data_IF_566945584233
#
_entry.id   IF_566945584233
#
_cell.length_a   1.000
_cell.length_b   1.000
_cell.length_c   1.000
_cell.angle_alpha   90.00
_cell.angle_beta   90.00
_cell.angle_gamma   90.00
#
_symmetry.space_group_name_H-M   'P 1'
#
loop_
_entity.id
_entity.type
_entity.pdbx_description
1 polymer ?
#
# COMPACT_ATOMS: atom_id res chain seq x y z
N UNK A 1 -2.80 -6.61 -43.68
CA UNK A 1 -3.53 -5.54 -42.67
C UNK A 1 -2.59 -6.75 -41.45
N UNK A 2 -2.19 -5.51 -40.51
CA UNK A 2 -1.62 -5.04 -39.48
C UNK A 2 -1.97 -6.35 -38.17
N UNK A 3 -0.98 -7.09 -38.06
CA UNK A 3 -0.22 -7.00 -36.42
C UNK A 3 -1.52 -6.56 -35.65
N UNK A 4 -1.15 -8.04 -34.55
CA UNK A 4 -0.31 -8.29 -33.25
C UNK A 4 -0.33 -9.88 -33.00
N UNK A 5 0.96 -10.10 -33.10
CA UNK A 5 1.64 -11.56 -32.71
C UNK A 5 1.80 -11.16 -30.97
N UNK A 6 1.74 -12.15 -30.42
CA UNK A 6 1.59 -12.40 -28.97
C UNK A 6 3.25 -12.79 -28.50
N UNK A 7 3.49 -11.53 -27.94
CA UNK A 7 4.82 -11.87 -27.47
C UNK A 7 4.94 -10.12 -26.42
N UNK A 8 4.73 -10.46 -24.96
CA UNK A 8 4.36 -9.53 -24.28
C UNK A 8 5.10 -10.29 -23.01
N UNK A 9 6.42 -9.96 -22.62
CA UNK A 9 7.49 -10.06 -22.24
C UNK A 9 7.44 -10.46 -20.34
N UNK A 10 7.54 -11.89 -20.06
CA UNK A 10 8.08 -11.51 -19.00
C UNK A 10 9.09 -11.23 -18.06
N UNK A 11 8.75 -10.21 -16.92
CA UNK A 11 9.53 -9.73 -16.23
C UNK A 11 9.74 -10.30 -15.05
N UNK A 12 11.27 -10.45 -14.53
CA UNK A 12 11.36 -11.70 -13.68
C UNK A 12 11.62 -10.58 -12.14
N UNK A 13 10.64 -11.28 -11.36
CA UNK A 13 11.00 -11.50 -9.71
C UNK A 13 12.14 -11.35 -9.49
N UNK A 14 13.30 -10.75 -8.91
CA UNK A 14 14.51 -10.54 -8.18
C UNK A 14 15.36 -9.14 -8.33
N UNK A 15 15.45 -8.04 -7.29
CA UNK A 15 16.44 -7.55 -7.22
C UNK A 15 16.47 -7.05 -5.72
N UNK A 16 17.04 -7.46 -4.63
CA UNK A 16 17.05 -6.66 -3.50
C UNK A 16 18.38 -6.46 -3.59
N UNK A 17 18.96 -5.50 -4.17
CA UNK A 17 20.23 -4.99 -4.24
C UNK A 17 20.39 -4.16 -2.97
N UNK A 18 21.52 -4.45 -1.65
CA UNK A 18 21.88 -3.85 -0.93
C UNK A 18 23.31 -3.41 -1.34
N UNK A 19 23.73 -2.36 -1.69
CA UNK A 19 25.02 -1.62 -2.38
C UNK A 19 25.10 -1.13 -1.18
N UNK A 20 26.49 -1.10 -0.36
CA UNK A 20 27.48 -0.38 0.64
C UNK A 20 27.50 0.94 0.67
N UNK A 21 27.08 2.20 1.28
CA UNK A 21 27.71 3.38 1.45
C UNK A 21 28.36 3.76 2.87
N UNK A 22 29.87 3.26 3.09
CA UNK A 22 30.21 3.84 4.32
C UNK A 22 30.65 5.07 4.54
N UNK A 23 30.82 5.50 6.14
CA UNK A 23 31.68 6.59 6.78
C UNK A 23 32.21 7.64 6.20
N UNK A 24 32.08 8.69 6.76
CA UNK A 24 33.05 10.04 7.26
C UNK A 24 32.18 10.98 8.37
N UNK A 25 32.73 11.80 8.88
CA UNK A 25 34.23 11.73 9.32
C UNK A 25 34.33 12.69 10.85
N UNK A 26 35.68 12.45 11.68
CA UNK A 26 35.58 12.68 12.26
C UNK A 26 35.54 14.44 12.55
N UNK A 27 34.89 14.97 13.98
CA UNK A 27 34.82 16.24 14.06
C UNK A 27 35.99 16.73 15.40
N UNK A 28 36.63 17.17 15.39
CA UNK A 28 37.94 17.60 16.41
C UNK A 28 37.77 18.56 17.35
N UNK A 29 37.62 18.32 18.03
CA UNK A 29 37.36 19.11 19.71
C UNK A 29 39.09 20.39 19.76
N UNK A 30 38.44 21.31 20.31
CA UNK A 30 39.76 22.24 20.71
C UNK A 30 39.26 22.48 22.52
N UNK A 31 40.31 22.72 23.19
CA UNK A 31 40.65 22.66 24.81
C UNK A 31 39.71 23.90 25.44
N UNK A 32 39.41 23.73 26.40
CA UNK A 32 39.13 24.45 27.85
C UNK A 32 39.23 25.92 27.98
N UNK A 33 38.73 26.21 29.36
CA UNK A 33 38.50 27.38 30.01
C UNK A 33 37.28 27.87 30.68
N UNK A 34 37.98 27.83 31.70
CA UNK A 34 36.81 27.62 32.68
C UNK A 34 35.89 29.16 33.53
N UNK A 35 35.06 28.74 34.42
CA UNK A 35 34.76 29.90 35.20
C UNK A 35 32.87 29.97 35.41
N UNK A 36 33.27 29.84 36.93
CA UNK A 36 31.67 30.46 37.59
C UNK A 36 30.54 30.49 37.78
N UNK A 37 29.56 30.14 37.90
CA UNK A 37 28.70 30.32 38.57
C UNK A 37 27.07 30.96 38.27
N UNK A 38 26.27 30.29 38.11
CA UNK A 38 25.11 30.76 38.85
C UNK A 38 23.47 30.15 39.06
N UNK A 39 23.41 29.43 39.85
CA UNK A 39 22.06 28.74 39.78
C UNK A 39 21.01 29.57 39.92
N UNK A 40 19.89 29.24 38.93
CA UNK A 40 19.24 30.13 39.00
C UNK A 40 17.80 29.53 38.00
N UNK A 41 16.64 29.61 38.09
CA UNK A 41 15.26 29.50 38.21
C UNK A 41 14.63 28.36 36.94
N UNK A 42 13.97 27.60 37.57
CA UNK A 42 13.29 26.58 36.48
C UNK A 42 12.70 27.51 35.59
N UNK A 43 12.45 27.22 34.07
CA UNK A 43 11.74 27.60 33.29
C UNK A 43 11.43 26.36 32.33
N UNK A 44 11.32 25.21 32.76
CA UNK A 44 10.75 24.21 32.04
C UNK A 44 9.46 24.05 31.41
N UNK A 45 9.71 25.26 30.64
CA UNK A 45 8.03 25.41 29.35
C UNK A 45 8.24 24.05 28.62
N UNK A 46 7.06 23.93 27.89
CA UNK A 46 6.93 22.76 27.65
C UNK A 46 7.35 23.02 26.59
N UNK A 47 8.70 21.89 26.06
CA UNK A 47 9.24 22.06 24.31
C UNK A 47 7.95 21.50 23.54
N UNK A 48 7.91 22.57 22.50
CA UNK A 48 6.90 21.92 21.46
C UNK A 48 7.22 20.75 20.85
N UNK A 49 6.27 19.51 21.24
CA UNK A 49 6.21 18.36 21.11
C UNK A 49 6.75 18.07 19.38
N UNK A 50 7.37 17.60 18.66
CA UNK A 50 7.20 17.68 16.94
C UNK A 50 6.23 17.00 16.29
N UNK A 51 5.41 17.61 15.36
CA UNK A 51 4.49 16.97 14.73
C UNK A 51 4.64 15.59 14.39
N UNK A 52 3.48 15.02 14.55
CA UNK A 52 3.15 14.10 14.46
C UNK A 52 3.00 12.83 12.82
N UNK A 53 3.47 12.68 12.11
CA UNK A 53 3.89 11.81 10.88
C UNK A 53 3.04 10.95 11.02
N UNK A 54 2.08 11.50 9.48
CA UNK A 54 0.99 10.21 8.88
C UNK A 54 1.80 9.36 8.38
N UNK A 55 2.08 7.80 8.43
CA UNK A 55 2.72 6.60 8.38
C UNK A 55 2.06 5.82 7.61
N UNK A 56 0.84 5.51 7.80
CA UNK A 56 0.17 5.02 7.51
C UNK A 56 -1.33 5.22 6.58
N UNK A 57 -1.95 5.02 6.09
CA UNK A 57 -3.11 5.30 5.10
C UNK A 57 -4.12 3.87 5.07
N UNK A 58 -5.35 3.77 5.04
CA UNK A 58 -6.13 2.88 5.28
C UNK A 58 -7.44 4.11 4.43
N UNK A 59 -8.69 3.14 3.30
CA UNK A 59 -8.99 3.95 2.39
C UNK A 59 -10.13 2.73 2.24
N UNK A 60 -11.66 2.73 2.41
CA UNK A 60 -12.39 1.61 1.60
C UNK A 60 -13.63 2.91 1.37
N UNK A 61 -13.84 2.34 0.04
CA UNK A 61 -15.01 2.82 -0.61
C UNK A 61 -15.86 1.24 -1.20
N UNK A 62 -17.33 1.73 -0.95
CA UNK A 62 -18.31 0.81 -1.07
C UNK A 62 -18.22 1.23 -3.29
N UNK A 63 -18.32 0.30 -3.83
CA UNK A 63 -18.33 0.75 -5.57
C UNK A 63 -19.89 0.14 -5.69
N UNK A 64 -20.24 0.67 -6.93
CA UNK A 64 -21.48 0.48 -7.89
C UNK A 64 -21.14 -0.88 -8.43
N UNK A 65 -21.72 -1.74 -8.28
CA UNK A 65 -21.38 -2.72 -9.47
C UNK A 65 -21.86 -2.61 -10.79
N UNK A 66 -22.84 -2.33 -11.25
CA UNK A 66 -23.22 -1.40 -12.39
C UNK A 66 -21.85 -0.53 -13.06
N UNK A 67 -21.02 -0.15 -12.16
CA UNK A 67 -20.08 1.03 -13.02
C UNK A 67 -18.71 0.70 -12.23
N UNK A 68 -18.49 -0.43 -11.80
CA UNK A 68 -17.19 -1.20 -11.13
C UNK A 68 -16.03 -1.04 -11.92
N UNK A 69 -15.99 -0.95 -13.57
CA UNK A 69 -14.74 -1.37 -13.85
C UNK A 69 -14.59 0.78 -14.08
N UNK A 70 -15.50 1.96 -13.93
CA UNK A 70 -14.89 3.14 -13.87
C UNK A 70 -14.69 3.20 -13.30
N UNK A 71 -15.51 2.95 -11.71
CA UNK A 71 -15.07 3.48 -10.02
C UNK A 71 -13.92 3.25 -9.84
N UNK A 72 -13.21 1.78 -10.22
CA UNK A 72 -11.84 1.04 -10.23
C UNK A 72 -10.81 1.70 -10.68
N UNK A 73 -11.32 2.17 -11.90
CA UNK A 73 -10.08 2.70 -12.98
C UNK A 73 -9.52 4.24 -11.66
N UNK A 74 -10.32 5.12 -11.61
CA UNK A 74 -9.97 6.33 -10.90
C UNK A 74 -9.65 6.09 -9.59
N UNK A 75 -9.72 5.13 -8.81
CA UNK A 75 -9.04 4.65 -7.68
C UNK A 75 -7.48 4.16 -7.95
N UNK A 76 -8.05 3.42 -8.88
CA UNK A 76 -6.50 3.32 -9.51
C UNK A 76 -5.62 4.67 -9.71
N UNK A 77 -6.01 5.58 -10.39
CA UNK A 77 -5.23 6.58 -11.01
C UNK A 77 -4.97 7.74 -10.16
N UNK A 78 -5.84 7.90 -8.91
CA UNK A 78 -5.87 8.74 -8.02
C UNK A 78 -5.15 8.69 -6.57
N UNK A 79 -5.34 7.19 -6.27
CA UNK A 79 -5.31 7.00 -4.83
C UNK A 79 -4.40 5.81 -5.09
N UNK A 80 -4.57 4.96 -5.90
CA UNK A 80 -2.86 3.26 -5.72
C UNK A 80 -2.18 3.93 -6.35
N UNK A 81 -2.17 4.59 -7.41
CA UNK A 81 -0.79 5.50 -8.14
C UNK A 81 0.56 6.65 -7.17
N UNK A 82 -0.69 7.22 -6.73
CA UNK A 82 -0.13 7.94 -6.13
C UNK A 82 0.41 7.70 -4.42
N UNK A 83 0.07 6.40 -3.98
CA UNK A 83 0.90 6.02 -3.00
C UNK A 83 2.15 4.98 -3.57
N UNK A 84 1.33 4.22 -4.30
CA UNK A 84 2.80 3.31 -4.91
C UNK A 84 4.14 4.06 -5.54
N UNK A 85 4.13 5.21 -5.80
CA UNK A 85 4.80 6.15 -6.35
C UNK A 85 5.45 6.83 -5.25
N UNK A 86 5.16 6.62 -4.34
CA UNK A 86 6.07 7.04 -2.79
C UNK A 86 7.25 6.13 -2.76
N UNK A 87 8.20 6.47 -2.56
CA UNK A 87 9.65 5.72 -2.12
C UNK A 87 9.69 5.29 -1.19
N UNK A 88 9.56 3.47 -0.67
CA UNK A 88 9.55 2.67 0.54
C UNK A 88 7.89 2.89 1.13
N UNK A 89 6.98 3.51 0.18
CA UNK A 89 5.29 2.78 0.73
C UNK A 89 5.50 1.20 -0.18
N UNK A 90 4.96 0.65 0.77
CA UNK A 90 4.14 -0.91 0.58
C UNK A 90 2.76 -0.85 0.48
N UNK A 91 2.40 -1.33 -0.28
CA UNK A 91 0.32 -0.88 -0.67
C UNK A 91 -0.18 -2.70 -0.61
N UNK A 92 -0.89 -2.46 -0.36
CA UNK A 92 -1.76 -3.66 -0.28
C UNK A 92 -3.24 -3.55 -0.61
N UNK A 93 -4.22 -4.61 -2.04
CA UNK A 93 -5.46 -3.70 -2.21
C UNK A 93 -6.31 -4.83 -2.03
N UNK A 94 -6.87 -5.44 -1.13
CA UNK A 94 -8.05 -5.94 -1.36
C UNK A 94 -9.35 -5.51 -1.87
N UNK A 95 -10.10 -6.73 -2.19
CA UNK A 95 -11.11 -6.39 -3.17
C UNK A 95 -12.13 -7.33 -2.73
N UNK A 96 -13.56 -7.51 -2.16
CA UNK A 96 -14.42 -8.02 -1.80
C UNK A 96 -15.73 -7.71 -2.39
N UNK A 97 -16.36 -9.07 -3.14
CA UNK A 97 -17.45 -9.10 -3.75
C UNK A 97 -18.67 -10.09 -3.05
N UNK A 98 -19.50 -9.61 -2.68
CA UNK A 98 -20.91 -10.03 -2.35
C UNK A 98 -22.09 -9.74 -3.21
N UNK A 99 -22.59 -11.34 -3.53
CA UNK A 99 -23.55 -11.19 -4.49
C UNK A 99 -24.66 -12.05 -2.94
N UNK A 100 -26.01 -11.56 -3.54
CA UNK A 100 -27.25 -12.53 -2.96
C UNK A 100 -28.39 -12.50 -3.88
N UNK A 101 -28.80 -13.99 -4.12
CA UNK A 101 -30.00 -14.44 -5.23
C UNK A 101 -31.03 -14.84 -4.04
N UNK A 102 -31.88 -14.31 -3.43
CA UNK A 102 -32.96 -15.47 -3.13
C UNK A 102 -33.44 -16.66 -3.72
N UNK A 103 -33.60 -16.41 -5.11
CA UNK A 103 -33.77 -17.50 -5.84
C UNK A 103 -32.78 -18.91 -6.16
N UNK A 104 -31.99 -18.49 -5.65
CA UNK A 104 -30.30 -19.15 -5.64
C UNK A 104 -29.62 -19.09 -6.80
N UNK A 105 -28.47 -19.34 -7.47
CA UNK A 105 -27.91 -19.77 -8.36
C UNK A 105 -28.00 -20.65 -8.82
N UNK A 106 -27.98 -20.85 -10.48
CA UNK A 106 -28.23 -21.94 -11.24
C UNK A 106 -26.88 -22.41 -11.19
N UNK A 107 -26.77 -24.11 -11.37
CA UNK A 107 -25.46 -24.65 -11.32
C UNK A 107 -24.25 -24.18 -12.25
N UNK A 108 -24.56 -23.91 -13.57
CA UNK A 108 -23.94 -23.18 -14.51
C UNK A 108 -23.00 -21.76 -14.00
N UNK A 109 -24.07 -21.36 -13.80
CA UNK A 109 -23.61 -19.99 -12.93
C UNK A 109 -22.27 -20.38 -11.40
N UNK A 110 -23.16 -20.93 -10.50
CA UNK A 110 -22.08 -21.56 -9.28
C UNK A 110 -20.69 -22.15 -9.77
N UNK A 111 -20.65 -23.20 -11.14
CA UNK A 111 -19.47 -23.58 -11.58
C UNK A 111 -18.43 -22.20 -12.37
N UNK A 112 -19.10 -21.66 -13.25
CA UNK A 112 -18.52 -20.82 -13.76
C UNK A 112 -17.70 -19.47 -12.99
N UNK A 113 -18.93 -19.16 -12.31
CA UNK A 113 -17.97 -18.34 -10.97
C UNK A 113 -16.69 -18.97 -10.27
N UNK A 114 -17.06 -20.31 -9.67
CA UNK A 114 -16.03 -20.89 -8.64
C UNK A 114 -14.82 -21.41 -9.89
N UNK A 115 -14.65 -21.73 -11.30
CA UNK A 115 -13.51 -21.64 -11.83
C UNK A 115 -12.81 -20.40 -12.49
N UNK A 116 -13.66 -19.37 -12.26
CA UNK A 116 -12.82 -18.04 -12.48
C UNK A 116 -12.30 -17.62 -11.18
N UNK A 117 -12.92 -17.99 -9.88
CA UNK A 117 -12.67 -17.66 -8.96
C UNK A 117 -10.94 -18.21 -8.59
N UNK A 118 -11.06 -19.64 -8.91
CA UNK A 118 -9.73 -20.53 -8.84
C UNK A 118 -8.75 -19.93 -9.94
N UNK A 119 -9.05 -19.68 -11.47
CA UNK A 119 -8.13 -19.24 -12.31
C UNK A 119 -7.71 -17.66 -12.03
N UNK A 120 -8.10 -17.13 -11.12
CA UNK A 120 -7.75 -15.75 -10.59
C UNK A 120 -7.06 -15.71 -9.44
N UNK A 121 -6.94 -16.60 -8.86
CA UNK A 121 -6.17 -16.78 -7.43
C UNK A 121 -7.17 -16.28 -6.47
N UNK A 122 -8.55 -16.28 -6.62
CA UNK A 122 -9.13 -15.80 -4.99
C UNK A 122 -8.79 -16.65 -3.42
N UNK A 123 -7.97 -15.65 -2.74
CA UNK A 123 -7.93 -16.42 -1.81
C UNK A 123 -9.19 -16.97 -0.67
N UNK A 124 -9.67 -16.88 -0.61
CA UNK A 124 -11.09 -17.29 -0.17
C UNK A 124 -12.05 -16.89 -1.17
N UNK A 125 -13.25 -17.94 -1.72
CA UNK A 125 -14.60 -18.02 -2.26
C UNK A 125 -15.25 -19.08 -1.66
N UNK A 126 -16.79 -18.45 -1.92
CA UNK A 126 -17.50 -19.77 -1.77
C UNK A 126 -19.38 -19.60 -1.93
N UNK A 127 -20.15 -20.58 -2.27
CA UNK A 127 -21.51 -20.41 -2.25
C UNK A 127 -22.20 -20.67 -0.96
N UNK A 128 -22.76 -19.80 0.16
CA UNK A 128 -23.55 -20.40 0.71
C UNK A 128 -24.52 -20.92 0.62
N UNK A 129 -25.20 -21.95 1.35
CA UNK A 129 -26.80 -22.48 1.44
C UNK A 129 -27.03 -21.67 2.25
N UNK A 130 -28.49 -21.34 2.16
CA UNK A 130 -29.67 -20.72 3.53
C UNK A 130 -30.08 -22.26 4.87
#
# INVERSE_FOLDING_TARGET
MSQFDCSGCYVPRTMSVWLHGRAIGLVLEPPGGGGGGTEGGGGGGPTPKPPKRQVRYYGRVDLDAARVNRDVAVIVEEVIERLTSQVGCEVEVSLEIRARKDDGFDEATIRTISENSHTLDFGSYEFEEE
#
